data_IF_289731778142
#
_entry.id   IF_289731778142
#
_cell.length_a   1.000
_cell.length_b   1.000
_cell.length_c   1.000
_cell.angle_alpha   90.00
_cell.angle_beta   90.00
_cell.angle_gamma   90.00
#
_symmetry.space_group_name_H-M   'P 1'
#
loop_
_entity.id
_entity.type
_entity.pdbx_description
1 polymer ?
2 water ?
#
# COMPACT_ATOMS: atom_id res chain seq x y z
N UNK A 4 14.88 17.43 -4.19
CA UNK A 4 14.99 15.98 -4.32
C UNK A 4 14.52 15.19 -3.11
N UNK A 5 14.10 13.93 -3.35
CA UNK A 5 13.56 12.97 -2.37
C UNK A 5 12.40 13.59 -1.56
N UNK A 6 11.40 14.12 -2.30
CA UNK A 6 10.21 14.76 -1.73
C UNK A 6 9.16 13.77 -1.12
N UNK A 7 8.29 14.21 -0.17
CA UNK A 7 7.32 13.27 0.42
C UNK A 7 6.22 12.79 -0.52
N UNK A 8 5.48 11.75 -0.09
CA UNK A 8 4.37 11.14 -0.82
C UNK A 8 3.27 12.18 -1.09
N UNK A 9 2.93 12.36 -2.36
CA UNK A 9 1.91 13.31 -2.78
C UNK A 9 1.48 13.14 -4.21
N UNK A 10 0.49 13.95 -4.62
CA UNK A 10 -0.08 13.96 -5.96
C UNK A 10 0.87 14.56 -6.97
N UNK A 11 0.95 13.93 -8.14
CA UNK A 11 1.80 14.33 -9.27
C UNK A 11 0.96 14.38 -10.54
N UNK A 12 1.26 15.34 -11.39
CA UNK A 12 0.57 15.60 -12.65
C UNK A 12 1.54 15.45 -13.81
N UNK A 13 1.03 14.95 -14.94
CA UNK A 13 1.77 14.77 -16.18
C UNK A 13 0.79 14.66 -17.33
N UNK A 14 1.01 15.46 -18.37
CA UNK A 14 0.21 15.44 -19.59
C UNK A 14 0.75 14.28 -20.43
N UNK A 15 -0.13 13.34 -20.81
CA UNK A 15 0.23 12.15 -21.60
C UNK A 15 -0.72 11.96 -22.78
N UNK A 16 -0.25 11.26 -23.83
CA UNK A 16 -1.09 10.86 -24.96
C UNK A 16 -1.74 9.59 -24.44
N UNK A 17 -3.01 9.32 -24.78
CA UNK A 17 -3.68 8.11 -24.29
C UNK A 17 -2.98 6.80 -24.74
N UNK A 18 -2.41 6.82 -25.97
CA UNK A 18 -1.64 5.72 -26.57
C UNK A 18 -0.37 5.37 -25.77
N UNK A 19 0.24 6.37 -25.11
CA UNK A 19 1.45 6.21 -24.28
C UNK A 19 1.16 5.41 -23.00
N UNK A 20 -0.11 5.32 -22.57
CA UNK A 20 -0.50 4.62 -21.34
C UNK A 20 -0.45 3.09 -21.43
N UNK A 21 -0.43 2.56 -22.64
CA UNK A 21 -0.42 1.11 -22.86
C UNK A 21 -1.73 0.47 -22.44
N UNK A 22 -2.84 1.17 -22.69
CA UNK A 22 -4.20 0.72 -22.37
C UNK A 22 -4.91 0.14 -23.60
N UNK A 23 -4.24 0.17 -24.75
CA UNK A 23 -4.77 -0.34 -26.00
C UNK A 23 -5.61 0.65 -26.79
N UNK A 24 -5.48 1.96 -26.46
CA UNK A 24 -6.20 3.04 -27.14
C UNK A 24 -5.38 3.64 -28.27
N UNK A 25 -6.02 3.76 -29.45
CA UNK A 25 -5.42 4.28 -30.68
C UNK A 25 -5.21 5.79 -30.66
N UNK A 26 -6.15 6.53 -30.02
CA UNK A 26 -6.15 8.00 -29.93
C UNK A 26 -4.80 8.59 -29.49
N UNK A 27 -4.46 9.75 -30.05
CA UNK A 27 -3.22 10.46 -29.71
C UNK A 27 -3.54 11.74 -28.92
N UNK A 28 -4.83 11.92 -28.58
CA UNK A 28 -5.31 13.04 -27.78
C UNK A 28 -4.72 12.94 -26.38
N UNK A 29 -4.35 14.09 -25.81
CA UNK A 29 -3.74 14.13 -24.49
C UNK A 29 -4.76 14.18 -23.36
N UNK A 30 -4.39 13.61 -22.21
CA UNK A 30 -5.17 13.63 -20.98
C UNK A 30 -4.21 13.98 -19.84
N UNK A 31 -4.72 14.65 -18.80
CA UNK A 31 -3.89 14.95 -17.64
C UNK A 31 -3.90 13.72 -16.73
N UNK A 32 -2.72 13.14 -16.49
CA UNK A 32 -2.56 11.96 -15.65
C UNK A 32 -2.02 12.30 -14.27
N UNK A 33 -2.75 11.91 -13.23
CA UNK A 33 -2.37 12.14 -11.84
C UNK A 33 -2.00 10.85 -11.14
N UNK A 34 -0.92 10.89 -10.36
CA UNK A 34 -0.38 9.71 -9.70
C UNK A 34 0.29 10.02 -8.37
N UNK A 35 0.45 8.99 -7.54
CA UNK A 35 1.11 9.08 -6.24
C UNK A 35 2.56 8.65 -6.34
N UNK A 36 3.44 9.53 -5.84
CA UNK A 36 4.90 9.34 -5.83
C UNK A 36 5.48 10.06 -4.63
N UNK A 37 6.61 9.56 -4.13
CA UNK A 37 7.29 10.19 -3.00
C UNK A 37 7.82 9.26 -1.93
N UNK A 38 8.20 9.85 -0.79
CA UNK A 38 8.78 9.17 0.37
C UNK A 38 7.79 9.00 1.52
N UNK A 39 7.91 7.89 2.27
CA UNK A 39 7.06 7.55 3.41
C UNK A 39 7.89 7.46 4.71
N UNK A 40 8.59 8.55 5.07
CA UNK A 40 9.43 8.62 6.28
C UNK A 40 8.72 9.37 7.42
N UNK A 41 7.50 8.91 7.78
CA UNK A 41 6.67 9.51 8.82
C UNK A 41 6.78 8.76 10.16
N UNK A 42 8.03 8.30 10.49
CA UNK A 42 8.43 7.50 11.66
C UNK A 42 7.74 6.14 11.66
N UNK A 43 8.52 5.07 11.82
CA UNK A 43 8.02 3.70 11.80
C UNK A 43 6.82 3.48 12.73
N UNK A 44 5.74 2.89 12.19
CA UNK A 44 4.54 2.58 12.95
C UNK A 44 4.85 1.42 13.89
N UNK A 45 4.15 1.36 15.05
CA UNK A 45 4.30 0.35 16.11
C UNK A 45 4.01 -1.09 15.56
N UNK A 46 3.03 -1.15 14.63
CA UNK A 46 2.61 -2.32 13.86
C UNK A 46 3.76 -2.82 12.96
N UNK A 47 4.40 -1.89 12.20
CA UNK A 47 5.52 -2.17 11.29
C UNK A 47 6.76 -2.70 12.01
N UNK A 48 7.09 -2.10 13.17
CA UNK A 48 8.23 -2.44 14.04
C UNK A 48 8.10 -3.87 14.60
N UNK A 49 6.93 -4.15 15.16
CA UNK A 49 6.54 -5.45 15.71
C UNK A 49 6.59 -6.54 14.66
N UNK A 50 6.09 -6.22 13.44
CA UNK A 50 6.07 -7.09 12.25
C UNK A 50 7.47 -7.46 11.72
N UNK A 51 8.39 -6.47 11.62
CA UNK A 51 9.80 -6.64 11.18
C UNK A 51 10.56 -7.57 12.12
N UNK A 52 10.40 -7.37 13.46
CA UNK A 52 11.02 -8.18 14.53
C UNK A 52 10.57 -9.65 14.47
N UNK A 53 9.24 -9.89 14.29
CA UNK A 53 8.63 -11.22 14.15
C UNK A 53 9.04 -11.89 12.80
N UNK A 54 9.27 -11.05 11.76
CA UNK A 54 9.70 -11.48 10.43
C UNK A 54 11.11 -12.10 10.45
N UNK A 55 12.10 -11.41 11.09
CA UNK A 55 13.49 -11.89 11.23
C UNK A 55 13.64 -13.05 12.21
N UNK A 56 12.64 -13.20 13.08
CA UNK A 56 12.57 -14.29 14.06
C UNK A 56 11.91 -15.59 13.55
N UNK A 57 11.57 -15.64 12.25
CA UNK A 57 10.90 -16.76 11.54
C UNK A 57 9.58 -17.22 12.16
N UNK A 58 8.97 -16.29 12.91
CA UNK A 58 7.71 -16.45 13.63
C UNK A 58 6.53 -16.35 12.69
N UNK A 59 6.72 -15.54 11.65
CA UNK A 59 5.75 -15.31 10.61
C UNK A 59 5.77 -16.47 9.64
N UNK A 60 4.58 -16.90 9.22
CA UNK A 60 4.44 -17.98 8.26
C UNK A 60 5.04 -17.55 6.92
N UNK A 61 5.71 -18.49 6.23
CA UNK A 61 6.38 -18.26 4.94
C UNK A 61 5.37 -17.71 3.93
N UNK A 62 5.30 -16.37 3.88
CA UNK A 62 4.37 -15.60 3.06
C UNK A 62 4.94 -14.22 2.79
N UNK A 63 4.36 -13.55 1.79
CA UNK A 63 4.72 -12.20 1.40
C UNK A 63 4.16 -11.22 2.42
N UNK A 64 5.07 -10.60 3.20
CA UNK A 64 4.70 -9.65 4.25
C UNK A 64 5.33 -8.28 3.98
N UNK A 65 4.47 -7.26 3.87
CA UNK A 65 4.90 -5.88 3.66
C UNK A 65 4.83 -5.18 5.01
N UNK A 66 6.01 -4.90 5.59
CA UNK A 66 6.11 -4.25 6.89
C UNK A 66 6.63 -2.82 6.71
N UNK A 67 6.29 -2.20 5.58
CA UNK A 67 6.71 -0.84 5.23
C UNK A 67 5.53 -0.06 4.63
N UNK A 68 5.35 1.24 4.97
CA UNK A 68 4.25 2.01 4.36
C UNK A 68 4.44 2.18 2.84
N UNK A 69 3.33 2.27 2.10
CA UNK A 69 3.34 2.42 0.65
C UNK A 69 2.67 3.71 0.21
N UNK A 70 3.30 4.44 -0.71
CA UNK A 70 2.71 5.67 -1.27
C UNK A 70 1.75 5.25 -2.38
N UNK A 71 0.45 5.21 -2.07
CA UNK A 71 -0.57 4.73 -3.00
C UNK A 71 -1.83 5.62 -3.01
N UNK A 72 -2.66 5.59 -4.08
CA UNK A 72 -3.90 6.39 -4.05
C UNK A 72 -4.94 5.87 -3.07
N UNK A 73 -5.54 6.78 -2.28
CA UNK A 73 -6.62 6.47 -1.34
C UNK A 73 -7.97 6.76 -2.01
N UNK A 74 -7.93 7.46 -3.16
CA UNK A 74 -9.11 7.81 -3.97
C UNK A 74 -8.72 7.98 -5.43
N UNK A 75 -9.67 7.70 -6.33
CA UNK A 75 -9.45 7.81 -7.77
C UNK A 75 -10.41 8.80 -8.42
N UNK A 76 -9.97 9.41 -9.55
CA UNK A 76 -10.78 10.35 -10.33
C UNK A 76 -11.92 9.56 -10.95
N UNK A 77 -13.16 10.09 -10.87
CA UNK A 77 -14.35 9.39 -11.36
C UNK A 77 -14.27 8.99 -12.83
N UNK A 78 -13.92 9.95 -13.70
CA UNK A 78 -13.85 9.74 -15.15
C UNK A 78 -12.97 10.76 -15.89
N UNK A 79 -12.48 10.34 -17.08
CA UNK A 79 -11.69 11.13 -18.03
C UNK A 79 -12.24 10.80 -19.41
N UNK A 80 -12.49 11.83 -20.22
CA UNK A 80 -13.03 11.63 -21.56
C UNK A 80 -12.04 12.13 -22.61
N UNK A 81 -11.95 11.39 -23.72
CA UNK A 81 -11.09 11.71 -24.85
C UNK A 81 -11.75 11.20 -26.12
N UNK A 82 -11.38 11.77 -27.27
CA UNK A 82 -11.92 11.34 -28.56
C UNK A 82 -11.13 10.12 -29.03
N UNK A 83 -11.80 8.96 -29.12
CA UNK A 83 -11.19 7.68 -29.54
C UNK A 83 -11.07 7.55 -31.08
N UNK A 84 -10.74 6.31 -31.54
CA UNK A 84 -10.59 5.92 -32.95
C UNK A 84 -11.87 6.01 -33.78
N UNK A 85 -13.02 5.59 -33.19
CA UNK A 85 -14.31 5.65 -33.90
C UNK A 85 -14.98 7.03 -33.79
N UNK A 86 -14.19 8.00 -33.32
CA UNK A 86 -14.49 9.41 -33.13
C UNK A 86 -15.65 9.68 -32.18
N UNK A 87 -15.91 8.72 -31.26
CA UNK A 87 -16.88 8.90 -30.18
C UNK A 87 -16.08 9.38 -28.96
N UNK A 88 -16.72 10.09 -28.01
CA UNK A 88 -16.02 10.53 -26.80
C UNK A 88 -16.08 9.40 -25.79
N UNK A 89 -14.93 8.75 -25.58
CA UNK A 89 -14.78 7.58 -24.73
C UNK A 89 -14.35 7.94 -23.32
N UNK A 90 -15.05 7.38 -22.33
CA UNK A 90 -14.78 7.61 -20.92
C UNK A 90 -14.05 6.43 -20.30
N UNK A 91 -12.91 6.71 -19.65
CA UNK A 91 -12.10 5.75 -18.91
C UNK A 91 -12.32 6.15 -17.45
N UNK A 92 -12.56 5.16 -16.58
CA UNK A 92 -12.85 5.41 -15.17
C UNK A 92 -11.71 4.99 -14.28
N UNK A 93 -11.46 5.79 -13.25
CA UNK A 93 -10.42 5.58 -12.25
C UNK A 93 -9.00 5.51 -12.84
N UNK A 94 -8.73 6.33 -13.88
CA UNK A 94 -7.42 6.41 -14.51
C UNK A 94 -6.40 7.11 -13.61
N UNK A 95 -6.77 8.27 -13.05
CA UNK A 95 -5.91 9.08 -12.20
C UNK A 95 -6.25 8.99 -10.72
N UNK A 96 -5.23 9.21 -9.87
CA UNK A 96 -5.32 9.27 -8.42
C UNK A 96 -5.92 10.63 -8.07
N UNK A 97 -6.85 10.66 -7.09
CA UNK A 97 -7.52 11.89 -6.62
C UNK A 97 -6.84 12.33 -5.35
N UNK A 98 -6.46 11.34 -4.52
CA UNK A 98 -5.81 11.50 -3.22
C UNK A 98 -4.71 10.48 -3.04
N UNK A 99 -3.69 10.84 -2.27
CA UNK A 99 -2.52 10.00 -2.01
C UNK A 99 -2.32 9.93 -0.50
N UNK A 100 -1.67 8.86 -0.05
CA UNK A 100 -1.31 8.63 1.36
C UNK A 100 -0.31 7.50 1.49
N UNK A 101 0.23 7.34 2.68
CA UNK A 101 1.15 6.26 3.02
C UNK A 101 0.29 5.20 3.71
N UNK A 102 0.16 4.03 3.07
CA UNK A 102 -0.62 2.90 3.59
C UNK A 102 0.37 1.81 4.00
N UNK B 2 3.80 -16.48 -9.60
CA UNK B 2 3.26 -17.61 -8.85
C UNK B 2 1.73 -17.55 -8.76
N UNK B 3 1.06 -18.47 -9.48
CA UNK B 3 -0.40 -18.57 -9.54
C UNK B 3 -0.92 -19.37 -8.33
N UNK B 4 -1.83 -18.76 -7.58
CA UNK B 4 -2.42 -19.38 -6.39
C UNK B 4 -1.53 -19.28 -5.17
N UNK B 5 -0.90 -18.10 -4.99
CA UNK B 5 0.00 -17.78 -3.89
C UNK B 5 -0.69 -17.57 -2.54
N UNK B 6 -2.02 -17.22 -2.58
CA UNK B 6 -2.95 -16.92 -1.47
C UNK B 6 -3.26 -15.42 -1.41
N UNK B 7 -4.55 -15.00 -1.49
CA UNK B 7 -4.85 -13.56 -1.44
C UNK B 7 -4.48 -12.85 -0.14
N UNK B 8 -4.34 -11.53 -0.25
CA UNK B 8 -4.08 -10.59 0.82
C UNK B 8 -5.21 -10.72 1.83
N UNK B 9 -4.84 -10.86 3.10
CA UNK B 9 -5.82 -11.00 4.16
C UNK B 9 -5.23 -10.90 5.54
N UNK B 10 -6.13 -10.87 6.52
CA UNK B 10 -5.83 -10.78 7.94
C UNK B 10 -5.25 -12.10 8.42
N UNK B 11 -4.20 -12.00 9.23
CA UNK B 11 -3.50 -13.14 9.82
C UNK B 11 -3.35 -12.91 11.33
N UNK B 12 -3.53 -13.97 12.12
CA UNK B 12 -3.49 -13.95 13.59
C UNK B 12 -2.46 -14.92 14.15
N UNK B 13 -1.65 -14.43 15.09
CA UNK B 13 -0.66 -15.23 15.79
C UNK B 13 -0.43 -14.75 17.23
N UNK B 14 -0.32 -15.71 18.16
CA UNK B 14 -0.07 -15.47 19.58
C UNK B 14 1.40 -15.11 19.74
N UNK B 15 1.69 -14.01 20.44
CA UNK B 15 3.06 -13.55 20.68
C UNK B 15 3.20 -13.03 22.11
N UNK B 16 4.44 -12.98 22.61
CA UNK B 16 4.81 -12.37 23.88
C UNK B 16 5.07 -10.91 23.49
N UNK B 17 4.74 -9.94 24.36
CA UNK B 17 5.00 -8.53 24.05
C UNK B 17 6.51 -8.25 23.88
N UNK B 18 7.35 -9.02 24.61
CA UNK B 18 8.82 -8.97 24.56
C UNK B 18 9.37 -9.23 23.14
N UNK B 19 8.77 -10.21 22.41
CA UNK B 19 9.13 -10.60 21.03
C UNK B 19 9.04 -9.46 20.02
N UNK B 20 8.14 -8.48 20.25
CA UNK B 20 7.90 -7.35 19.36
C UNK B 20 9.07 -6.36 19.30
N UNK B 21 9.90 -6.37 20.35
CA UNK B 21 11.08 -5.51 20.46
C UNK B 21 10.74 -4.04 20.53
N UNK B 22 9.64 -3.73 21.25
CA UNK B 22 9.15 -2.36 21.44
C UNK B 22 9.72 -1.74 22.72
N UNK B 23 10.44 -2.55 23.50
CA UNK B 23 11.09 -2.10 24.72
C UNK B 23 10.28 -2.27 25.98
N UNK B 24 9.17 -3.01 25.91
CA UNK B 24 8.32 -3.27 27.06
C UNK B 24 8.80 -4.51 27.79
N UNK B 25 8.91 -4.41 29.12
CA UNK B 25 9.35 -5.50 29.99
C UNK B 25 8.14 -6.35 30.41
N UNK B 26 7.52 -7.01 29.42
CA UNK B 26 6.35 -7.85 29.62
C UNK B 26 6.44 -9.17 28.86
N UNK B 27 5.93 -10.24 29.48
CA UNK B 27 5.86 -11.59 28.93
C UNK B 27 4.40 -11.96 28.59
N UNK B 28 3.49 -10.95 28.62
CA UNK B 28 2.06 -11.13 28.33
C UNK B 28 1.83 -11.62 26.90
N UNK B 29 0.92 -12.58 26.74
CA UNK B 29 0.61 -13.07 25.41
C UNK B 29 -0.51 -12.23 24.81
N UNK B 30 -0.26 -11.70 23.62
CA UNK B 30 -1.25 -10.91 22.90
C UNK B 30 -1.52 -11.58 21.55
N UNK B 31 -2.68 -11.30 20.94
CA UNK B 31 -3.01 -11.81 19.62
C UNK B 31 -2.62 -10.73 18.66
N UNK B 32 -1.58 -10.98 17.86
CA UNK B 32 -1.09 -10.02 16.87
C UNK B 32 -1.75 -10.31 15.53
N UNK B 33 -2.47 -9.31 15.01
CA UNK B 33 -3.19 -9.34 13.73
C UNK B 33 -2.42 -8.51 12.72
N UNK B 34 -2.16 -9.10 11.54
CA UNK B 34 -1.39 -8.45 10.47
C UNK B 34 -1.91 -8.77 9.06
N UNK B 35 -1.43 -8.05 8.06
CA UNK B 35 -1.80 -8.23 6.66
C UNK B 35 -0.66 -8.86 5.90
N UNK B 36 -0.94 -9.99 5.25
CA UNK B 36 0.03 -10.72 4.41
C UNK B 36 -0.70 -11.39 3.24
N UNK B 37 0.06 -11.77 2.22
CA UNK B 37 -0.47 -12.43 1.04
C UNK B 37 -0.18 -11.71 -0.27
N UNK B 38 -0.61 -12.33 -1.38
CA UNK B 38 -0.43 -11.82 -2.74
C UNK B 38 -1.47 -10.78 -3.12
N UNK B 39 -1.05 -9.82 -3.96
CA UNK B 39 -1.89 -8.75 -4.47
C UNK B 39 -1.79 -8.70 -6.00
N UNK B 40 -2.21 -9.77 -6.68
CA UNK B 40 -2.24 -9.76 -8.15
C UNK B 40 -3.65 -9.27 -8.44
N UNK B 41 -3.81 -7.93 -8.37
CA UNK B 41 -5.10 -7.26 -8.53
C UNK B 41 -6.02 -7.89 -9.59
N UNK B 42 -5.68 -7.95 -10.91
CA UNK B 42 -4.47 -7.41 -11.56
C UNK B 42 -4.79 -6.45 -12.70
N UNK B 43 -3.79 -5.64 -13.12
CA UNK B 43 -3.86 -4.68 -14.22
C UNK B 43 -4.99 -3.63 -14.11
N UNK B 44 -4.92 -2.81 -13.04
CA UNK B 44 -5.84 -1.68 -12.79
C UNK B 44 -5.37 -0.60 -13.78
N UNK B 45 -6.29 0.10 -14.48
CA UNK B 45 -5.93 1.12 -15.48
C UNK B 45 -4.86 2.12 -15.03
N UNK B 46 -4.92 2.52 -13.75
CA UNK B 46 -3.98 3.42 -13.09
C UNK B 46 -2.59 2.78 -13.06
N UNK B 47 -2.52 1.51 -12.62
CA UNK B 47 -1.31 0.70 -12.51
C UNK B 47 -0.68 0.39 -13.86
N UNK B 48 -1.51 0.04 -14.87
CA UNK B 48 -1.10 -0.25 -16.24
C UNK B 48 -0.46 0.97 -16.87
N UNK B 49 -1.10 2.13 -16.68
CA UNK B 49 -0.63 3.41 -17.19
C UNK B 49 0.63 3.88 -16.48
N UNK B 50 0.69 3.68 -15.15
CA UNK B 50 1.82 4.06 -14.31
C UNK B 50 3.06 3.24 -14.63
N UNK B 51 2.90 1.90 -14.81
CA UNK B 51 4.00 1.00 -15.17
C UNK B 51 4.57 1.33 -16.53
N UNK B 52 3.69 1.65 -17.49
CA UNK B 52 4.07 2.02 -18.85
C UNK B 52 4.83 3.34 -18.90
N UNK B 53 4.44 4.33 -18.07
CA UNK B 53 5.11 5.63 -18.01
C UNK B 53 6.48 5.55 -17.35
N UNK B 54 6.66 4.56 -16.47
CA UNK B 54 7.90 4.27 -15.76
C UNK B 54 8.93 3.69 -16.74
N UNK B 55 8.45 2.87 -17.71
CA UNK B 55 9.25 2.25 -18.77
C UNK B 55 9.82 3.31 -19.72
N UNK B 56 9.05 4.38 -19.97
CA UNK B 56 9.41 5.51 -20.82
C UNK B 56 10.32 6.51 -20.09
N UNK B 57 10.52 6.33 -18.75
CA UNK B 57 11.32 7.18 -17.84
C UNK B 57 10.75 8.61 -17.77
N UNK B 58 9.40 8.69 -17.72
CA UNK B 58 8.65 9.95 -17.70
C UNK B 58 8.14 10.35 -16.31
N UNK B 59 8.56 9.62 -15.26
CA UNK B 59 8.10 9.79 -13.88
C UNK B 59 8.99 10.61 -12.92
N UNK B 60 9.91 11.45 -13.45
CA UNK B 60 10.81 12.34 -12.70
C UNK B 60 11.87 11.64 -11.82
N UNK B 61 12.06 10.31 -11.98
CA UNK B 61 13.01 9.47 -11.22
C UNK B 61 12.49 9.00 -9.84
N UNK B 62 11.33 9.54 -9.39
CA UNK B 62 10.70 9.21 -8.11
C UNK B 62 10.46 7.72 -7.86
N UNK B 63 10.36 7.36 -6.57
CA UNK B 63 10.17 5.99 -6.10
C UNK B 63 9.11 5.22 -6.88
N UNK B 64 7.88 5.76 -6.91
CA UNK B 64 6.71 5.23 -7.61
C UNK B 64 6.33 3.77 -7.30
N UNK B 65 5.13 3.58 -6.73
CA UNK B 65 4.61 2.25 -6.43
C UNK B 65 3.50 1.97 -7.44
N UNK B 66 3.87 1.25 -8.50
CA UNK B 66 2.97 0.94 -9.60
C UNK B 66 2.18 -0.36 -9.39
N UNK B 67 2.31 -1.00 -8.22
CA UNK B 67 1.61 -2.23 -7.89
C UNK B 67 0.84 -2.11 -6.59
N UNK B 68 -0.30 -2.82 -6.43
CA UNK B 68 -1.01 -2.78 -5.14
C UNK B 68 -0.22 -3.46 -4.02
N UNK B 69 -0.47 -3.04 -2.79
CA UNK B 69 0.21 -3.58 -1.62
C UNK B 69 -0.78 -4.10 -0.59
N UNK B 70 -0.47 -5.24 0.03
CA UNK B 70 -1.31 -5.81 1.09
C UNK B 70 -0.98 -5.08 2.37
N UNK B 71 -1.83 -4.14 2.76
CA UNK B 71 -1.59 -3.29 3.92
C UNK B 71 -2.86 -3.10 4.73
N UNK B 72 -2.76 -2.77 6.04
CA UNK B 72 -3.99 -2.52 6.82
C UNK B 72 -4.68 -1.22 6.42
N UNK B 73 -6.01 -1.27 6.21
CA UNK B 73 -6.82 -0.08 5.91
C UNK B 73 -7.39 0.46 7.21
N UNK B 74 -7.35 -0.37 8.26
CA UNK B 74 -7.82 -0.04 9.59
C UNK B 74 -6.97 -0.75 10.63
N UNK B 75 -6.80 -0.10 11.79
CA UNK B 75 -6.01 -0.65 12.89
C UNK B 75 -6.83 -0.77 14.16
N UNK B 76 -6.56 -1.84 14.93
CA UNK B 76 -7.15 -2.10 16.24
C UNK B 76 -6.73 -0.93 17.13
N UNK B 77 -7.70 -0.27 17.76
CA UNK B 77 -7.51 0.92 18.58
C UNK B 77 -6.36 0.83 19.58
N UNK B 78 -6.36 -0.21 20.45
CA UNK B 78 -5.31 -0.42 21.46
C UNK B 78 -5.18 -1.83 22.05
N UNK B 79 -4.00 -2.09 22.66
CA UNK B 79 -3.65 -3.31 23.39
C UNK B 79 -3.13 -2.86 24.74
N UNK B 80 -3.65 -3.48 25.79
CA UNK B 80 -3.27 -3.16 27.15
C UNK B 80 -2.69 -4.38 27.85
N UNK B 81 -1.65 -4.15 28.66
CA UNK B 81 -0.95 -5.20 29.39
C UNK B 81 -0.24 -4.67 30.63
N UNK B 82 0.21 -5.59 31.48
CA UNK B 82 0.95 -5.32 32.70
C UNK B 82 2.40 -5.78 32.50
N UNK B 83 3.36 -4.85 32.66
CA UNK B 83 4.79 -5.16 32.56
C UNK B 83 5.25 -5.91 33.84
N UNK B 84 6.54 -6.33 33.89
CA UNK B 84 7.10 -7.08 35.01
C UNK B 84 7.03 -6.35 36.36
N UNK B 85 7.23 -5.02 36.36
CA UNK B 85 7.17 -4.25 37.59
C UNK B 85 5.73 -3.80 37.93
N UNK B 86 4.72 -4.54 37.42
CA UNK B 86 3.28 -4.31 37.62
C UNK B 86 2.82 -2.91 37.17
N UNK B 87 3.32 -2.48 36.00
CA UNK B 87 2.99 -1.19 35.41
C UNK B 87 2.11 -1.40 34.18
N UNK B 88 0.96 -0.72 34.17
CA UNK B 88 -0.01 -0.79 33.08
C UNK B 88 0.48 0.00 31.89
N UNK B 89 0.38 -0.62 30.71
CA UNK B 89 0.81 0.00 29.47
C UNK B 89 -0.24 -0.14 28.41
N UNK B 90 -0.33 0.86 27.55
CA UNK B 90 -1.24 0.87 26.42
C UNK B 90 -0.45 1.08 25.15
N UNK B 91 -0.68 0.21 24.17
CA UNK B 91 -0.05 0.26 22.85
C UNK B 91 -1.16 0.53 21.86
N UNK B 92 -1.05 1.65 21.14
CA UNK B 92 -2.05 2.06 20.16
C UNK B 92 -1.67 1.66 18.75
N UNK B 93 -2.67 1.14 18.01
CA UNK B 93 -2.57 0.72 16.61
C UNK B 93 -1.54 -0.40 16.36
N UNK B 94 -1.45 -1.36 17.30
CA UNK B 94 -0.53 -2.48 17.22
C UNK B 94 -0.97 -3.53 16.19
N UNK B 95 -2.28 -3.82 16.12
CA UNK B 95 -2.81 -4.81 15.19
C UNK B 95 -3.65 -4.21 14.07
N UNK B 96 -3.66 -4.90 12.93
CA UNK B 96 -4.46 -4.58 11.77
C UNK B 96 -5.91 -5.02 12.09
N UNK B 97 -6.88 -4.14 11.82
CA UNK B 97 -8.31 -4.40 12.04
C UNK B 97 -8.91 -4.91 10.72
N UNK B 98 -8.39 -4.41 9.58
CA UNK B 98 -8.82 -4.73 8.20
C UNK B 98 -7.64 -4.67 7.24
N UNK B 99 -7.67 -5.52 6.20
CA UNK B 99 -6.66 -5.62 5.13
C UNK B 99 -7.32 -5.30 3.78
N UNK B 100 -6.49 -4.89 2.79
CA UNK B 100 -6.88 -4.59 1.40
C UNK B 100 -5.66 -4.44 0.51
N UNK B 101 -5.83 -4.64 -0.80
CA UNK B 101 -4.78 -4.44 -1.79
C UNK B 101 -4.85 -2.98 -2.20
N UNK B 102 -3.96 -2.16 -1.62
CA UNK B 102 -3.89 -0.71 -1.85
C UNK B 102 -3.18 -0.34 -3.17
#
# INVERSE_FOLDING_TARGET
ARLGARPCGLRELEVRVSELGLGYASDETVLFRYCAGACEAAARVYDLGLRRLRQRRRLRRERVRAQPCCRPTAYEDEVSFLDAHSRYHTVHELSARECACV
ARLGARPCGLRELEVRVSELGLGYASDETVLFRYCAGACEAAARVYDLGLRRLRQRRRLRRERVRAQPCCRPTAYEDEVSFLDAHSRYHTVHELSARECACV
#
